data_IF_700051287295
#
_entry.id   IF_700051287295
#
_cell.length_a   1.000
_cell.length_b   1.000
_cell.length_c   1.000
_cell.angle_alpha   90.00
_cell.angle_beta   90.00
_cell.angle_gamma   90.00
#
_symmetry.space_group_name_H-M   'P 1'
#
loop_
_entity.id
_entity.type
_entity.pdbx_description
1 polymer ?
#
# COMPACT_ATOMS: atom_id res chain seq x y z
N UNK A 1 -6.15 -0.30 15.73
CA UNK A 1 -6.82 -1.25 14.51
C UNK A 1 -8.00 -0.33 13.77
N UNK A 2 -8.78 1.20 14.45
CA UNK A 2 -9.29 1.91 13.28
C UNK A 2 -8.70 2.66 12.25
N UNK A 3 -7.66 2.61 12.56
CA UNK A 3 -6.67 3.37 11.54
C UNK A 3 -6.18 2.80 10.36
N UNK A 4 -6.13 1.32 10.81
CA UNK A 4 -5.46 0.48 10.13
C UNK A 4 -6.78 0.00 8.88
N UNK A 5 -7.71 -0.44 9.72
CA UNK A 5 -8.81 -0.37 8.40
C UNK A 5 -9.50 0.23 7.57
N UNK A 6 -9.22 2.05 8.22
CA UNK A 6 -9.32 3.14 7.07
C UNK A 6 -8.30 2.84 6.00
N UNK A 7 -6.79 2.73 6.20
CA UNK A 7 -5.81 2.78 5.04
C UNK A 7 -6.39 2.06 4.46
N UNK A 8 -6.68 0.31 5.03
CA UNK A 8 -7.01 -0.44 3.68
C UNK A 8 -7.94 -0.50 3.34
N UNK A 9 -9.31 0.08 3.97
CA UNK A 9 -10.24 0.90 2.90
C UNK A 9 -9.95 1.61 1.32
N UNK A 10 -9.21 2.48 2.13
CA UNK A 10 -8.60 3.54 0.98
C UNK A 10 -8.03 3.44 0.31
N UNK A 11 -6.75 2.73 0.19
CA UNK A 11 -5.83 1.57 -0.69
C UNK A 11 -6.69 0.78 -1.68
N UNK A 12 -7.51 -0.08 -1.27
CA UNK A 12 -8.51 -1.09 -1.84
C UNK A 12 -8.84 -0.27 -2.70
N UNK A 13 -9.86 0.74 -2.31
CA UNK A 13 -10.53 1.90 -3.17
C UNK A 13 -9.85 2.30 -4.09
N UNK A 14 -8.36 2.78 -4.23
CA UNK A 14 -7.12 3.48 -4.58
C UNK A 14 -6.94 2.43 -5.80
N UNK A 15 -7.04 1.29 -5.15
CA UNK A 15 -6.44 -0.04 -6.16
C UNK A 15 -7.94 -0.75 -7.41
N UNK A 16 -9.33 -0.28 -6.69
CA UNK A 16 -10.14 -0.79 -7.81
C UNK A 16 -10.52 0.59 -8.75
N UNK A 17 -9.65 1.88 -8.84
CA UNK A 17 -9.71 2.78 -9.67
C UNK A 17 -8.38 1.93 -11.25
N UNK A 18 -7.72 1.14 -10.79
CA UNK A 18 -6.19 0.71 -11.50
C UNK A 18 -7.05 -0.07 -12.62
N UNK A 19 -6.34 0.86 -14.01
CA UNK A 19 -6.30 0.12 -15.06
C UNK A 19 -5.90 -1.40 -15.52
N UNK A 20 -7.05 -2.21 -16.24
CA UNK A 20 -6.73 -3.94 -15.97
C UNK A 20 -6.45 -4.78 -16.91
N UNK A 21 -5.57 -5.26 -16.85
CA UNK A 21 -5.04 -6.55 -17.22
C UNK A 21 -5.26 -8.23 -16.88
N UNK A 22 -5.32 -8.07 -15.46
CA UNK A 22 -6.42 -9.20 -14.60
C UNK A 22 -7.47 -9.30 -13.93
N UNK A 23 -7.81 -9.99 -13.50
CA UNK A 23 -9.52 -10.40 -12.61
C UNK A 23 -9.25 -9.36 -11.38
N UNK A 24 -9.99 -8.53 -11.44
CA UNK A 24 -10.19 -7.13 -10.43
C UNK A 24 -10.17 -7.50 -9.04
N UNK A 25 -10.74 -8.48 -8.58
CA UNK A 25 -10.88 -9.57 -7.48
C UNK A 25 -9.64 -10.02 -7.48
N UNK A 26 -8.32 -10.29 -7.89
CA UNK A 26 -7.37 -10.81 -7.23
C UNK A 26 -6.11 -9.30 -6.87
N UNK A 27 -6.38 -8.25 -7.59
CA UNK A 27 -5.67 -7.20 -7.71
C UNK A 27 -6.35 -6.79 -5.87
N UNK A 28 -7.11 -6.43 -5.88
CA UNK A 28 -7.77 -5.71 -4.83
C UNK A 28 -7.44 -7.02 -3.34
N UNK A 29 -7.50 -7.66 -3.26
CA UNK A 29 -7.32 -9.12 -2.67
C UNK A 29 -5.33 -8.81 -2.20
N UNK A 30 -4.70 -8.53 -3.21
CA UNK A 30 -3.27 -8.53 -3.52
C UNK A 30 -2.83 -6.96 -2.53
N UNK A 31 -3.91 -5.92 -2.50
CA UNK A 31 -4.06 -5.03 -2.15
C UNK A 31 -3.91 -5.01 -0.89
N UNK A 32 -5.26 -5.27 -0.30
CA UNK A 32 -5.84 -5.61 1.23
C UNK A 32 -4.37 -6.55 2.08
N UNK A 33 -4.30 -7.66 1.53
CA UNK A 33 -3.12 -8.31 1.88
C UNK A 33 -1.91 -7.76 2.28
N UNK A 34 -1.22 -7.22 1.36
CA UNK A 34 -0.30 -6.40 1.35
C UNK A 34 0.10 -5.40 2.57
N UNK A 35 -1.50 -4.44 2.61
CA UNK A 35 -1.37 -3.33 3.21
C UNK A 35 -1.60 -4.37 5.01
N UNK A 36 -2.25 -5.07 5.04
CA UNK A 36 -2.61 -5.92 5.93
C UNK A 36 -0.98 -6.44 6.49
N UNK A 37 -0.26 -6.56 6.07
CA UNK A 37 1.44 -7.33 6.32
C UNK A 37 2.19 -5.58 6.48
N UNK A 38 2.03 -4.94 6.00
CA UNK A 38 3.37 -3.62 5.12
C UNK A 38 2.81 -2.93 6.61
N UNK A 39 1.68 -2.33 7.10
CA UNK A 39 1.35 -1.45 8.23
C UNK A 39 1.88 -1.78 9.94
N UNK A 40 1.08 -2.90 10.00
CA UNK A 40 1.46 -3.36 11.29
C UNK A 40 3.41 -3.72 11.48
N UNK A 41 4.02 -3.31 10.74
CA UNK A 41 5.53 -3.96 10.61
C UNK A 41 6.05 -2.66 10.48
N UNK A 42 5.51 -1.55 9.91
CA UNK A 42 5.57 -0.05 9.59
C UNK A 42 5.51 0.71 11.05
N UNK A 43 4.29 0.05 12.37
CA UNK A 43 4.14 0.53 12.88
C UNK A 43 5.23 0.20 14.20
N UNK A 44 5.60 -1.07 14.06
CA UNK A 44 6.77 -1.62 15.05
C UNK A 44 8.28 -0.77 14.83
N UNK A 45 8.62 -0.69 13.67
CA UNK A 45 9.52 0.17 12.87
C UNK A 45 10.01 1.92 12.73
N UNK A 46 8.58 2.66 13.29
CA UNK A 46 8.02 3.97 13.20
C UNK A 46 9.43 4.84 14.13
N UNK A 47 9.04 4.42 15.55
CA UNK A 47 10.22 5.13 16.18
C UNK A 47 11.32 4.99 16.11
N UNK A 48 11.87 4.03 15.99
CA UNK A 48 13.45 4.02 15.73
C UNK A 48 14.25 4.84 14.52
N UNK A 49 12.95 4.71 13.18
CA UNK A 49 13.46 5.92 11.89
C UNK A 49 13.07 6.76 11.69
N UNK A 50 11.93 7.18 12.41
CA UNK A 50 11.11 8.39 12.23
C UNK A 50 9.84 8.06 11.18
N UNK A 51 9.23 9.32 10.96
CA UNK A 51 7.64 9.10 9.76
C UNK A 51 8.42 8.47 8.50
N UNK A 52 8.96 9.49 7.72
CA UNK A 52 9.85 9.75 6.55
C UNK A 52 10.49 8.92 5.83
N UNK A 53 11.11 7.76 7.05
CA UNK A 53 12.07 6.83 6.09
C UNK A 53 11.12 5.82 5.90
N UNK A 54 10.34 5.40 7.34
CA UNK A 54 9.33 4.09 7.51
C UNK A 54 8.15 4.00 6.29
N UNK A 55 7.91 5.21 5.96
CA UNK A 55 6.97 5.77 4.55
C UNK A 55 7.70 5.26 3.23
N UNK A 56 8.98 5.82 3.20
CA UNK A 56 9.50 5.38 2.20
C UNK A 56 9.77 3.82 1.94
N UNK A 57 10.67 2.93 3.54
CA UNK A 57 10.63 1.79 3.03
C UNK A 57 9.28 0.94 2.69
N UNK A 58 7.80 1.47 3.18
CA UNK A 58 6.92 0.82 3.16
C UNK A 58 6.44 0.73 1.28
N UNK A 59 6.48 1.95 1.06
CA UNK A 59 6.13 2.16 -0.76
C UNK A 59 7.19 1.10 -1.24
N UNK A 60 8.55 1.17 -0.73
CA UNK A 60 9.23 0.37 -1.85
C UNK A 60 9.04 -1.21 -1.48
N UNK A 61 8.65 -1.81 0.13
CA UNK A 61 8.54 -2.92 -0.12
C UNK A 61 7.03 -3.43 -0.62
N UNK A 62 5.90 -2.51 -0.56
CA UNK A 62 4.90 -2.82 -1.02
C UNK A 62 5.20 -3.27 -2.58
N UNK A 63 5.28 -1.89 -3.41
CA UNK A 63 6.45 -2.51 -4.77
C UNK A 63 7.30 -3.41 -4.85
N UNK A 64 7.56 -4.26 -4.05
CA UNK A 64 8.66 -5.53 -4.22
C UNK A 64 6.64 -6.70 -3.79
N UNK A 65 6.19 -6.09 -3.27
CA UNK A 65 5.03 -7.36 -3.01
C UNK A 65 4.13 -7.11 -4.15
N UNK A 66 3.72 -6.30 -4.66
CA UNK A 66 2.91 -6.35 -6.10
C UNK A 66 3.70 -6.91 -6.81
N UNK A 67 5.04 -6.84 -7.22
CA UNK A 67 5.34 -7.65 -8.27
C UNK A 67 5.64 -8.89 -8.26
N UNK A 68 6.22 -9.53 -6.75
CA UNK A 68 6.22 -10.48 -6.56
C UNK A 68 4.71 -11.94 -6.27
N UNK A 69 3.64 -10.88 -5.88
CA UNK A 69 2.46 -11.43 -5.54
C UNK A 69 1.24 -11.27 -6.94
N UNK A 70 0.95 -10.05 -7.33
CA UNK A 70 0.28 -9.99 -8.54
C UNK A 70 0.84 -9.92 -10.11
N UNK A 71 2.39 -10.37 -9.95
CA UNK A 71 3.22 -10.39 -11.37
C UNK A 71 3.55 -9.15 -12.12
N UNK A 72 2.95 -7.91 -10.85
CA UNK A 72 3.31 -6.88 -11.96
C UNK A 72 4.61 -6.48 -12.09
N UNK A 73 4.38 -5.82 -13.58
CA UNK A 73 5.94 -5.04 -13.75
C UNK A 73 6.08 -4.13 -12.95
N UNK A 74 7.66 -3.86 -13.13
CA UNK A 74 8.10 -2.68 -11.91
C UNK A 74 7.39 -1.50 -12.10
N UNK A 75 7.56 -0.76 -13.21
CA UNK A 75 6.75 0.46 -13.66
C UNK A 75 5.10 0.87 -12.58
N UNK A 76 4.64 -0.52 -12.92
CA UNK A 76 2.97 -0.70 -12.11
C UNK A 76 2.59 -0.89 -11.15
N UNK A 77 3.99 -1.71 -10.51
CA UNK A 77 4.45 -1.89 -9.08
C UNK A 77 4.58 -0.34 -8.30
N UNK A 78 5.16 -0.08 -8.69
CA UNK A 78 5.35 1.42 -8.04
C UNK A 78 4.71 2.23 -8.11
N UNK A 79 4.50 2.73 -9.06
CA UNK A 79 2.88 3.71 -9.17
C UNK A 79 1.78 3.03 -8.81
N UNK A 80 1.53 2.07 -8.28
CA UNK A 80 0.41 0.99 -7.66
C UNK A 80 0.89 1.56 -5.90
N UNK A 81 1.85 1.28 -5.78
CA UNK A 81 2.26 1.50 -4.36
C UNK A 81 2.52 2.81 -3.93
N UNK A 82 2.86 3.88 -4.55
CA UNK A 82 2.61 5.40 -4.73
C UNK A 82 1.42 6.03 -4.50
N UNK A 83 0.63 5.19 -5.42
CA UNK A 83 -0.64 5.45 -5.53
C UNK A 83 -1.32 5.23 -3.95
N UNK A 84 -1.09 4.16 -3.24
CA UNK A 84 -2.35 3.60 -2.73
C UNK A 84 -1.50 4.27 -1.23
N UNK A 85 -0.20 4.36 -1.14
CA UNK A 85 0.71 4.83 0.32
C UNK A 85 0.43 6.66 0.38
N UNK A 86 0.32 7.46 -1.28
CA UNK A 86 0.35 8.70 -1.55
C UNK A 86 -1.13 8.76 -0.54
N UNK A 87 -2.59 8.35 -1.27
CA UNK A 87 -3.74 8.68 -0.56
C UNK A 87 -3.52 8.40 0.91
N UNK A 88 -2.82 7.50 1.56
CA UNK A 88 -2.94 7.32 3.62
C UNK A 88 -2.53 8.20 3.87
N UNK A 89 -1.10 8.73 2.84
CA UNK A 89 -0.26 9.72 3.50
C UNK A 89 -0.98 10.98 3.46
N UNK A 90 -1.91 11.49 2.19
CA UNK A 90 -2.39 12.73 2.41
C UNK A 90 -3.27 12.56 3.49
N UNK A 91 -4.47 11.56 3.83
CA UNK A 91 -5.36 11.73 4.46
C UNK A 91 -4.72 11.77 6.02
N UNK A 92 -3.38 11.34 6.30
CA UNK A 92 -2.91 11.05 7.64
C UNK A 92 -2.64 13.01 7.93
N UNK A 93 -2.36 13.60 6.66
CA UNK A 93 -2.26 15.12 7.04
C UNK A 93 -3.52 15.77 6.95
N UNK A 94 -4.59 15.32 6.51
CA UNK A 94 -6.04 15.82 6.67
C UNK A 94 -6.80 15.54 8.13
N UNK A 95 -6.37 14.38 8.71
CA UNK A 95 -7.04 14.04 9.77
C UNK A 95 -6.07 13.96 10.99
#
# INVERSE_FOLDING_TARGET
AAALLWTVAVEVTAAACWPRSARPEDLLWTVASVNLLTHPIAYLFASPLGFWPTEAGVVVSEAFLYRGVAGMGWKASGVLALATNGCTLVLSFLL
#
